data_IF_194401451593
#
_entry.id   IF_194401451593
#
_cell.length_a   1.000
_cell.length_b   1.000
_cell.length_c   1.000
_cell.angle_alpha   90.00
_cell.angle_beta   90.00
_cell.angle_gamma   90.00
#
_symmetry.space_group_name_H-M   'P 1'
#
loop_
_entity.id
_entity.type
_entity.pdbx_description
1 polymer ?
#
# COMPACT_ATOMS: atom_id res chain seq x y z
N UNK A 1 23.70 -12.60 14.97
CA UNK A 1 22.43 -12.44 14.35
C UNK A 1 21.62 -11.42 13.85
N UNK A 2 21.16 -10.69 12.72
CA UNK A 2 20.15 -9.51 12.45
C UNK A 2 19.04 -9.60 12.95
N UNK A 3 18.56 -10.36 13.57
CA UNK A 3 17.09 -10.68 14.01
C UNK A 3 17.14 -10.38 15.69
N UNK A 4 16.03 -9.28 15.80
CA UNK A 4 16.69 -8.86 17.61
C UNK A 4 14.95 -9.30 17.88
N UNK A 5 15.33 -10.34 19.08
CA UNK A 5 14.03 -11.17 19.75
C UNK A 5 13.33 -10.45 20.83
N UNK A 6 12.86 -9.09 20.90
CA UNK A 6 12.47 -8.14 21.56
C UNK A 6 11.00 -8.59 21.81
N UNK A 7 9.81 -8.94 20.93
CA UNK A 7 8.91 -9.08 21.41
C UNK A 7 8.17 -10.18 20.27
N UNK A 8 7.29 -11.17 21.07
CA UNK A 8 6.98 -12.49 20.50
C UNK A 8 5.85 -12.06 19.50
N UNK A 9 5.47 -10.63 19.09
CA UNK A 9 4.45 -10.49 18.16
C UNK A 9 4.92 -9.67 16.95
N UNK A 10 6.29 -9.45 17.26
CA UNK A 10 7.08 -8.34 16.13
C UNK A 10 8.12 -8.83 15.84
N UNK A 11 8.55 -9.57 15.00
CA UNK A 11 9.80 -9.68 13.78
C UNK A 11 10.43 -8.33 13.64
N UNK A 12 11.73 -7.97 14.43
CA UNK A 12 12.40 -6.99 14.31
C UNK A 12 13.84 -7.83 13.33
N UNK A 13 13.85 -6.87 12.24
CA UNK A 13 15.52 -7.68 11.64
C UNK A 13 15.84 -5.58 11.83
N UNK A 14 17.53 -5.87 12.29
CA UNK A 14 18.55 -5.02 12.40
C UNK A 14 19.82 -5.07 11.63
N UNK A 15 19.97 -4.46 10.34
CA UNK A 15 21.87 -4.62 10.07
C UNK A 15 22.30 -3.07 9.94
N UNK A 16 23.56 -2.98 10.38
CA UNK A 16 23.70 -1.69 10.70
C UNK A 16 23.10 -0.18 10.64
N UNK A 17 22.69 0.61 10.21
CA UNK A 17 21.54 1.74 10.45
C UNK A 17 20.15 1.47 10.02
N UNK A 18 19.97 0.39 9.75
CA UNK A 18 18.41 -0.43 8.63
C UNK A 18 17.84 -0.92 9.94
N UNK A 19 16.51 -0.76 10.12
CA UNK A 19 16.17 -1.40 10.48
C UNK A 19 14.53 -1.97 9.65
N UNK A 20 13.90 -3.09 10.08
CA UNK A 20 12.72 -3.54 9.61
C UNK A 20 12.06 -4.21 10.67
N UNK A 21 10.14 -3.71 10.96
CA UNK A 21 9.62 -4.35 11.69
C UNK A 21 8.69 -4.86 11.12
N UNK A 22 8.34 -6.13 11.30
CA UNK A 22 6.81 -6.61 10.60
C UNK A 22 6.06 -7.07 11.98
N UNK A 23 4.83 -6.86 11.84
CA UNK A 23 3.88 -7.39 12.94
C UNK A 23 2.39 -7.16 12.27
N UNK A 24 1.86 -8.31 13.64
CA UNK A 24 0.11 -8.47 12.49
C UNK A 24 -0.71 -7.30 13.14
N UNK A 25 -1.52 -6.84 11.84
CA UNK A 25 -1.97 -6.06 12.19
C UNK A 25 -3.88 -6.02 11.43
N UNK A 26 -4.66 -7.01 12.24
CA UNK A 26 -5.48 -7.67 12.03
C UNK A 26 -5.74 -9.01 11.51
N UNK A 27 -6.67 -9.58 11.12
CA UNK A 27 -6.79 -11.08 10.60
C UNK A 27 -6.13 -10.96 8.92
N UNK A 28 -5.12 -12.17 9.12
CA UNK A 28 -4.95 -12.54 8.03
C UNK A 28 -3.97 -10.91 7.31
N UNK A 29 -3.38 -10.23 8.08
CA UNK A 29 -2.66 -8.84 7.38
C UNK A 29 -1.50 -8.81 8.78
N UNK A 30 -0.54 -8.06 7.44
CA UNK A 30 0.39 -7.86 8.27
C UNK A 30 0.76 -5.87 8.01
N UNK A 31 1.19 -5.47 9.02
CA UNK A 31 2.43 -3.91 8.91
C UNK A 31 3.96 -3.98 8.74
N UNK A 32 3.70 -3.05 7.80
CA UNK A 32 5.61 -3.48 7.33
C UNK A 32 6.08 -1.84 7.71
N UNK A 33 7.29 -1.92 8.62
CA UNK A 33 7.79 -0.45 8.72
C UNK A 33 9.27 -0.73 8.95
N UNK A 34 9.93 0.53 8.19
CA UNK A 34 11.21 0.52 8.21
C UNK A 34 11.76 1.81 7.92
N UNK A 35 13.15 1.68 8.49
CA UNK A 35 13.29 3.27 8.89
C UNK A 35 15.50 2.75 8.75
N UNK A 36 15.85 4.54 8.25
CA UNK A 36 17.72 4.68 8.87
C UNK A 36 17.60 5.44 10.49
N UNK A 37 18.59 4.87 10.65
CA UNK A 37 18.68 5.35 12.03
C UNK A 37 17.34 5.30 13.20
N UNK A 38 16.30 4.75 13.27
CA UNK A 38 15.51 4.71 13.54
C UNK A 38 15.26 3.16 14.84
N UNK A 39 16.09 3.37 15.50
CA UNK A 39 15.59 2.41 16.30
C UNK A 39 14.76 1.83 16.90
N UNK A 40 13.56 2.83 17.25
CA UNK A 40 12.02 2.80 17.44
C UNK A 40 11.66 3.35 16.49
N UNK A 41 10.63 2.88 15.95
CA UNK A 41 9.70 3.26 14.77
C UNK A 41 8.83 4.38 15.33
N UNK A 42 8.46 5.37 14.28
CA UNK A 42 7.31 6.71 14.70
C UNK A 42 5.88 5.64 15.34
N UNK A 43 5.01 6.28 15.79
CA UNK A 43 3.66 5.69 16.20
C UNK A 43 3.11 6.03 15.64
N UNK A 44 2.84 6.64 14.09
CA UNK A 44 2.06 7.61 13.43
C UNK A 44 1.41 6.56 12.85
N UNK A 45 0.29 6.01 12.78
CA UNK A 45 -1.02 5.01 12.21
C UNK A 45 -1.16 5.38 11.15
N UNK A 46 -1.49 6.59 10.94
CA UNK A 46 -2.10 7.23 9.70
C UNK A 46 -3.44 7.28 8.92
N UNK A 47 -3.64 6.10 8.04
CA UNK A 47 -5.19 5.20 7.64
C UNK A 47 -5.43 4.41 8.97
N UNK A 48 -4.43 3.73 9.57
CA UNK A 48 -4.53 2.61 10.16
C UNK A 48 -5.20 2.84 11.46
N UNK A 49 -6.31 3.04 11.58
CA UNK A 49 -6.98 4.36 12.56
C UNK A 49 -7.84 3.58 13.65
N UNK A 50 -8.51 2.33 13.33
CA UNK A 50 -9.19 1.40 13.61
C UNK A 50 -8.56 0.31 14.47
N UNK A 51 -8.85 -0.14 15.81
CA UNK A 51 -8.40 -1.35 16.57
C UNK A 51 -8.63 -2.66 16.11
N UNK A 52 -8.03 -2.89 15.59
CA UNK A 52 -7.77 -4.63 15.04
C UNK A 52 -7.68 -5.35 16.22
N UNK A 53 -8.64 -6.56 15.68
CA UNK A 53 -8.69 -7.64 16.74
C UNK A 53 -7.05 -8.28 16.45
N UNK A 54 -6.92 -8.85 17.74
CA UNK A 54 -5.65 -9.60 18.24
C UNK A 54 -5.45 -10.71 17.75
N UNK A 55 -4.96 -10.84 16.41
CA UNK A 55 -4.66 -12.23 15.56
C UNK A 55 -3.73 -13.35 15.91
N UNK A 56 -3.43 -14.49 16.33
CA UNK A 56 -2.52 -16.27 16.57
C UNK A 56 -1.44 -15.74 15.82
N UNK A 57 -0.39 -14.84 15.95
CA UNK A 57 0.65 -14.61 15.46
C UNK A 57 1.99 -15.66 16.01
N UNK A 58 2.54 -16.49 14.78
CA UNK A 58 3.29 -17.37 14.77
C UNK A 58 4.77 -17.01 14.26
N UNK A 59 6.07 -16.64 15.43
CA UNK A 59 7.31 -16.11 14.64
C UNK A 59 7.74 -17.73 14.90
N UNK A 60 8.73 -17.82 13.72
CA UNK A 60 10.09 -19.46 13.55
C UNK A 60 11.06 -18.32 13.58
N UNK A 61 12.10 -18.43 14.07
CA UNK A 61 13.51 -18.29 13.63
C UNK A 61 14.12 -19.42 13.38
N UNK A 62 14.35 -19.35 12.22
CA UNK A 62 15.51 -20.51 11.63
C UNK A 62 17.02 -19.67 11.26
N UNK A 63 18.06 -20.90 11.14
CA UNK A 63 19.13 -19.95 11.15
C UNK A 63 19.76 -18.93 9.77
N UNK A 64 18.71 -19.50 9.00
CA UNK A 64 19.13 -18.26 7.92
C UNK A 64 17.91 -17.25 7.56
N UNK A 65 16.89 -17.59 7.98
CA UNK A 65 15.72 -17.02 7.33
C UNK A 65 14.49 -17.03 9.06
N UNK A 66 14.04 -15.69 9.19
CA UNK A 66 12.54 -15.85 10.06
C UNK A 66 11.20 -15.74 9.17
N UNK A 67 10.34 -16.26 9.76
CA UNK A 67 8.89 -16.36 8.97
C UNK A 67 8.48 -15.94 10.14
N UNK A 68 7.54 -14.93 10.35
CA UNK A 68 6.28 -14.56 10.52
C UNK A 68 4.71 -15.01 9.68
N UNK A 69 3.97 -15.72 10.69
CA UNK A 69 2.72 -16.31 10.12
C UNK A 69 1.49 -15.48 10.79
N UNK A 70 0.40 -14.85 10.35
CA UNK A 70 -0.39 -14.44 10.72
C UNK A 70 -2.01 -14.95 10.06
N UNK A 71 -2.18 -16.15 10.34
CA UNK A 71 -3.54 -16.69 9.58
C UNK A 71 -3.23 -16.99 7.81
N UNK A 72 -3.81 -16.65 7.13
CA UNK A 72 -3.23 -16.83 5.64
C UNK A 72 -2.11 -16.18 5.21
N UNK A 73 -1.58 -15.06 5.78
CA UNK A 73 -0.50 -14.37 4.91
C UNK A 73 0.81 -14.65 5.89
N UNK A 74 2.00 -15.06 5.23
CA UNK A 74 3.44 -15.39 5.42
C UNK A 74 4.34 -14.76 5.06
N UNK A 75 5.16 -13.93 6.08
CA UNK A 75 6.20 -13.24 5.67
C UNK A 75 7.64 -14.04 6.26
N UNK A 76 8.34 -13.65 4.91
CA UNK A 76 9.64 -14.53 5.21
C UNK A 76 10.81 -13.19 4.96
N UNK A 77 11.62 -13.26 6.29
CA UNK A 77 12.69 -12.51 5.92
C UNK A 77 14.18 -13.09 6.13
N UNK A 78 15.12 -12.90 4.99
CA UNK A 78 15.98 -13.71 4.67
C UNK A 78 17.32 -13.09 5.68
N UNK A 79 18.27 -13.46 6.34
CA UNK A 79 19.78 -13.11 6.60
C UNK A 79 20.05 -11.51 6.08
N UNK A 80 19.94 -11.31 4.78
CA UNK A 80 20.08 -10.09 4.34
C UNK A 80 18.72 -8.94 4.29
N UNK A 81 17.77 -9.25 5.14
CA UNK A 81 16.59 -8.41 5.10
C UNK A 81 15.38 -8.60 3.90
N UNK A 82 15.74 -9.21 3.18
CA UNK A 82 14.97 -9.32 1.91
C UNK A 82 13.78 -10.01 2.27
N UNK A 83 12.39 -9.25 1.83
CA UNK A 83 11.14 -9.16 2.61
C UNK A 83 10.33 -10.32 1.32
N UNK A 84 9.98 -11.38 1.72
CA UNK A 84 8.61 -12.14 0.72
C UNK A 84 7.74 -12.29 1.28
N UNK A 85 5.91 -12.45 0.69
CA UNK A 85 4.95 -12.42 1.37
C UNK A 85 4.99 -13.37 0.67
N UNK A 86 3.80 -14.97 1.22
CA UNK A 86 3.26 -15.70 0.90
C UNK A 86 2.08 -15.99 1.22
N UNK A 87 0.48 -16.82 0.49
CA UNK A 87 -0.30 -17.20 1.15
C UNK A 87 -0.18 -18.37 0.67
N UNK A 88 0.58 -19.13 0.10
CA UNK A 88 0.53 -20.49 -0.32
C UNK A 88 2.34 -20.70 -0.44
N UNK A 89 2.68 -21.90 0.15
CA UNK A 89 4.25 -22.45 -0.25
C UNK A 89 4.64 -22.08 -1.31
N UNK A 90 4.27 -22.54 -1.90
CA UNK A 90 4.41 -22.21 -3.47
C UNK A 90 4.32 -21.14 -4.41
N UNK A 91 4.05 -20.32 -4.29
CA UNK A 91 3.45 -19.38 -5.10
C UNK A 91 3.85 -17.94 -3.94
N UNK A 92 4.51 -16.92 -3.98
CA UNK A 92 4.79 -15.72 -3.67
C UNK A 92 3.73 -14.72 -3.61
N UNK A 93 3.66 -14.14 -3.27
CA UNK A 93 2.11 -12.66 -3.41
C UNK A 93 2.99 -11.36 -3.81
N UNK A 94 3.61 -11.24 -2.86
CA UNK A 94 4.21 -10.23 -3.46
C UNK A 94 6.20 -10.02 -2.76
N UNK A 95 7.00 -9.91 -3.30
CA UNK A 95 8.50 -10.32 -3.54
C UNK A 95 8.82 -8.60 -3.64
N UNK A 96 9.73 -8.39 -2.33
CA UNK A 96 10.83 -7.24 -2.51
C UNK A 96 12.16 -7.38 -3.81
N UNK A 97 12.00 -6.10 -4.82
CA UNK A 97 13.47 -6.55 -5.97
C UNK A 97 14.83 -5.51 -5.21
N UNK A 98 15.38 -6.58 -5.18
CA UNK A 98 16.74 -6.33 -5.30
C UNK A 98 17.67 -6.89 -6.05
N UNK A 99 18.72 -6.14 -6.59
CA UNK A 99 19.73 -5.79 -7.59
C UNK A 99 20.77 -5.93 -6.68
N UNK A 100 21.72 -6.42 -5.85
CA UNK A 100 23.04 -5.75 -5.35
C UNK A 100 23.97 -6.96 -5.91
N UNK A 101 25.04 -6.21 -5.98
CA UNK A 101 26.37 -7.54 -6.45
C UNK A 101 26.84 -8.38 -5.33
N UNK A 102 26.72 -9.25 -5.86
CA UNK A 102 27.02 -10.70 -5.54
C UNK A 102 28.33 -10.43 -4.42
N UNK A 103 29.00 -11.06 -3.42
CA UNK A 103 30.28 -11.23 -3.04
C UNK A 103 31.17 -12.24 -4.10
N UNK A 104 32.34 -11.54 -4.31
CA UNK A 104 33.37 -11.82 -5.20
C UNK A 104 34.12 -13.38 -4.42
N UNK A 105 33.34 -14.69 -5.69
CA UNK A 105 33.80 -16.56 -5.43
C UNK A 105 32.07 -16.64 -4.72
N UNK A 106 31.05 -16.13 -5.00
CA UNK A 106 29.96 -17.38 -4.80
C UNK A 106 29.28 -17.54 -6.19
N UNK A 107 29.20 -18.37 -6.47
CA UNK A 107 28.41 -18.91 -7.85
C UNK A 107 27.42 -17.99 -8.29
N UNK A 108 27.76 -17.21 -9.74
CA UNK A 108 26.28 -16.41 -9.99
C UNK A 108 25.21 -17.48 -10.28
N UNK A 109 25.24 -18.73 -10.63
CA UNK A 109 24.14 -20.02 -10.90
C UNK A 109 23.03 -20.00 -9.36
N UNK A 110 23.79 -20.07 -8.03
CA UNK A 110 23.42 -19.57 -6.87
C UNK A 110 22.35 -19.06 -6.34
N UNK A 111 22.53 -17.57 -6.90
CA UNK A 111 21.67 -16.51 -6.24
C UNK A 111 21.17 -16.22 -7.34
N UNK A 112 19.87 -16.77 -7.37
CA UNK A 112 18.85 -17.01 -8.61
C UNK A 112 18.03 -15.46 -8.20
N UNK A 113 18.05 -14.61 -10.05
CA UNK A 113 17.48 -13.15 -10.17
C UNK A 113 17.65 -11.99 -9.19
N UNK A 114 18.57 -11.85 -8.29
CA UNK A 114 18.69 -10.93 -6.98
C UNK A 114 20.15 -10.35 -7.33
N UNK A 115 21.11 -10.75 -8.14
CA UNK A 115 22.25 -10.36 -8.24
C UNK A 115 22.66 -9.55 -8.98
N UNK A 116 23.15 -8.27 -9.15
CA UNK A 116 23.23 -7.73 -10.46
C UNK A 116 24.13 -6.82 -10.08
N UNK A 117 25.12 -5.87 -11.04
CA UNK A 117 25.74 -4.77 -10.75
C UNK A 117 25.07 -3.83 -10.54
N UNK A 118 24.07 -3.39 -10.73
CA UNK A 118 23.19 -1.89 -11.13
C UNK A 118 22.99 -1.59 -8.93
N UNK A 119 23.15 -2.37 -8.64
CA UNK A 119 22.88 -1.76 -6.95
C UNK A 119 21.92 -1.25 -6.63
N UNK A 120 20.73 -2.14 -6.92
CA UNK A 120 19.29 -1.19 -6.55
C UNK A 120 19.14 -2.46 -5.42
N UNK A 121 18.13 -1.49 -3.92
CA UNK A 121 18.15 -1.76 -3.14
C UNK A 121 16.11 -1.91 -3.13
N UNK A 122 16.03 -2.81 -2.61
CA UNK A 122 14.32 -3.41 -2.56
C UNK A 122 13.54 -2.00 -1.62
N UNK A 123 14.41 -1.04 -1.08
CA UNK A 123 13.99 -0.08 0.44
C UNK A 123 15.21 1.10 -0.15
N UNK A 124 14.88 1.87 -0.73
CA UNK A 124 16.09 3.19 -0.80
C UNK A 124 15.83 4.01 -0.16
N UNK A 125 16.66 4.39 1.01
CA UNK A 125 16.40 5.75 1.76
C UNK A 125 17.57 6.93 1.06
N UNK A 126 17.06 7.75 0.25
CA UNK A 126 18.03 8.29 0.05
C UNK A 126 18.01 9.77 0.77
N UNK A 127 19.12 10.06 1.64
CA UNK A 127 18.91 10.88 2.28
C UNK A 127 18.81 12.71 1.75
N UNK A 128 17.62 13.32 2.03
CA UNK A 128 17.80 14.89 1.70
C UNK A 128 18.22 15.91 2.42
N UNK A 129 19.26 16.58 1.79
CA UNK A 129 19.70 17.96 2.95
C UNK A 129 18.65 18.66 3.59
N UNK A 130 18.54 18.55 4.77
CA UNK A 130 17.33 18.99 5.60
C UNK A 130 16.88 17.73 6.78
N UNK A 131 17.26 16.27 6.55
CA UNK A 131 17.76 15.50 7.45
C UNK A 131 16.17 14.15 7.22
N UNK A 132 15.46 14.86 6.35
CA UNK A 132 14.58 13.79 5.70
C UNK A 132 14.98 13.41 4.64
N UNK A 133 14.15 11.75 4.40
CA UNK A 133 14.54 10.78 3.41
C UNK A 133 13.99 10.71 2.25
N UNK A 134 13.88 10.58 0.90
CA UNK A 134 13.37 10.19 -0.10
C UNK A 134 13.50 8.62 -0.21
N UNK A 135 12.04 8.42 -0.31
CA UNK A 135 11.96 6.75 0.01
C UNK A 135 11.49 6.21 -1.49
N UNK A 136 12.15 5.25 -2.12
CA UNK A 136 11.56 3.97 -2.82
C UNK A 136 11.51 2.67 -2.24
N UNK A 137 10.14 2.03 -2.07
CA UNK A 137 10.00 0.45 -2.56
C UNK A 137 9.71 -0.26 -3.83
N UNK A 138 10.75 -0.73 -3.42
CA UNK A 138 10.90 -1.50 -5.18
C UNK A 138 9.88 -3.08 -5.14
N UNK A 139 9.18 -3.58 -5.85
CA UNK A 139 8.84 -5.03 -5.60
C UNK A 139 8.96 -5.67 -7.25
N UNK A 140 8.92 -6.94 -6.99
CA UNK A 140 8.99 -7.83 -8.82
C UNK A 140 7.82 -7.43 -8.70
N UNK A 141 7.71 -7.59 -10.60
CA UNK A 141 6.10 -7.43 -11.16
C UNK A 141 5.84 -8.76 -11.73
N UNK A 142 4.60 -9.17 -11.41
CA UNK A 142 4.57 -10.51 -11.59
C UNK A 142 3.71 -10.34 -13.17
N UNK A 143 4.12 -11.35 -13.63
CA UNK A 143 3.12 -11.14 -15.16
C UNK A 143 1.94 -11.96 -15.25
N UNK A 144 0.49 -11.33 -15.75
CA UNK A 144 -0.08 -11.58 -15.67
C UNK A 144 -0.90 -10.82 -14.47
N UNK A 145 -0.26 -10.30 -13.39
CA UNK A 145 -1.22 -9.86 -12.96
C UNK A 145 -2.04 -8.31 -12.96
N UNK A 146 -2.97 -8.24 -12.57
CA UNK A 146 -4.14 -7.34 -12.82
C UNK A 146 -3.82 -6.19 -11.31
N UNK A 147 -4.01 -5.33 -11.32
CA UNK A 147 -3.87 -3.97 -10.57
C UNK A 147 -5.11 -3.10 -10.32
N UNK A 148 -6.11 -3.38 -9.56
CA UNK A 148 -7.28 -2.14 -9.30
C UNK A 148 -6.89 -1.38 -7.92
N UNK A 149 -8.00 0.13 -7.90
CA UNK A 149 -8.21 0.68 -6.52
C UNK A 149 -7.21 2.36 -7.12
N UNK A 150 -6.32 2.23 -6.04
CA UNK A 150 -5.41 3.50 -5.89
C UNK A 150 -6.72 5.15 -6.19
N UNK A 151 -7.79 4.76 -6.12
CA UNK A 151 -8.70 5.69 -5.42
C UNK A 151 -9.05 6.43 -6.85
N UNK A 152 -8.93 7.29 -7.32
CA UNK A 152 -9.84 8.10 -8.61
C UNK A 152 -8.77 8.77 -9.49
N UNK A 153 -8.68 8.36 -10.85
CA UNK A 153 -7.72 9.16 -11.88
C UNK A 153 -8.58 9.31 -13.07
N UNK A 154 -8.14 10.48 -13.97
CA UNK A 154 -8.95 10.53 -14.90
C UNK A 154 -8.99 9.87 -16.35
N UNK A 155 -8.70 8.30 -16.19
CA UNK A 155 -8.08 7.56 -17.06
C UNK A 155 -8.85 6.39 -17.39
N UNK A 156 -9.10 5.50 -18.62
CA UNK A 156 -9.92 4.93 -19.05
C UNK A 156 -9.44 3.25 -18.58
N UNK A 157 -8.51 2.95 -17.85
CA UNK A 157 -7.88 1.52 -17.35
C UNK A 157 -8.38 1.53 -15.99
N UNK A 158 -9.62 0.14 -15.90
CA UNK A 158 -9.55 -0.17 -14.62
C UNK A 158 -8.08 -1.39 -14.42
N UNK A 159 -7.30 -1.93 -15.36
CA UNK A 159 -6.37 -2.32 -14.48
C UNK A 159 -5.11 -1.69 -15.20
N UNK A 160 -4.66 -1.11 -13.52
CA UNK A 160 -3.70 -0.29 -13.08
C UNK A 160 -2.43 -1.00 -13.72
N UNK A 161 -2.21 -2.29 -14.30
CA UNK A 161 -1.26 -2.91 -14.61
C UNK A 161 -0.02 -2.58 -16.07
N UNK A 162 1.21 -1.55 -15.71
CA UNK A 162 1.82 -0.54 -16.52
C UNK A 162 1.22 0.50 -16.85
N UNK A 163 0.55 1.17 -15.78
CA UNK A 163 0.54 2.66 -15.22
C UNK A 163 1.13 3.18 -14.52
N UNK A 164 1.38 4.68 -14.38
CA UNK A 164 1.69 5.12 -13.18
C UNK A 164 0.96 6.41 -12.93
N UNK A 165 1.09 6.19 -11.71
CA UNK A 165 -0.11 7.32 -11.12
C UNK A 165 0.67 7.89 -9.83
N UNK A 166 0.37 9.42 -9.82
CA UNK A 166 1.03 10.68 -8.95
C UNK A 166 0.27 10.75 -7.88
N UNK A 167 0.81 10.22 -6.61
CA UNK A 167 0.28 10.20 -5.28
C UNK A 167 0.20 11.23 -4.54
N UNK A 168 -0.64 12.26 -5.47
CA UNK A 168 -1.41 13.79 -5.03
C UNK A 168 -2.44 13.97 -5.06
N UNK A 169 -3.06 15.01 -4.46
CA UNK A 169 -3.91 15.15 -4.59
C UNK A 169 -4.78 16.63 -5.47
N UNK A 170 -5.57 16.52 -6.46
CA UNK A 170 -5.75 17.63 -7.77
C UNK A 170 -7.19 17.56 -7.87
N UNK A 171 -7.93 18.55 -8.44
CA UNK A 171 -9.02 18.92 -8.98
C UNK A 171 -9.42 17.30 -10.03
N UNK A 172 -10.18 16.45 -9.86
CA UNK A 172 -11.02 15.67 -10.54
C UNK A 172 -9.71 14.22 -10.04
N UNK A 173 -8.46 14.21 -9.52
CA UNK A 173 -8.10 13.40 -9.43
C UNK A 173 -7.93 13.01 -7.23
N UNK A 174 -8.07 11.68 -6.70
CA UNK A 174 -8.31 11.54 -5.85
C UNK A 174 -7.47 10.20 -5.52
N UNK A 175 -6.24 10.58 -4.80
CA UNK A 175 -5.30 9.36 -4.87
C UNK A 175 -5.50 8.96 -3.22
N UNK A 176 -5.98 7.18 -3.18
CA UNK A 176 -6.62 6.06 -2.20
C UNK A 176 -5.17 5.68 -2.13
N UNK A 177 -4.13 5.18 -1.39
CA UNK A 177 -3.08 4.48 -2.23
C UNK A 177 -3.46 3.19 -1.59
N UNK A 178 -4.60 2.43 -1.59
CA UNK A 178 -4.87 1.00 -1.95
C UNK A 178 -4.94 0.07 -2.85
N UNK A 179 -4.21 -0.57 -3.25
CA UNK A 179 -4.34 -1.55 -4.32
C UNK A 179 -5.20 -2.91 -3.95
N UNK A 180 -5.92 -3.46 -4.47
CA UNK A 180 -6.45 -4.69 -4.88
C UNK A 180 -5.57 -5.79 -6.18
N UNK A 181 -4.98 -6.49 -6.09
CA UNK A 181 -3.88 -7.73 -6.99
C UNK A 181 -4.81 -8.56 -7.37
N UNK A 182 -4.67 -8.63 -8.70
CA UNK A 182 -5.86 -10.61 -8.75
C UNK A 182 -4.76 -11.32 -8.45
N UNK A 183 -3.97 -11.66 -7.49
CA UNK A 183 -2.86 -12.57 -7.34
C UNK A 183 -3.58 -13.05 -5.76
N UNK A 184 -4.54 -12.41 -5.19
CA UNK A 184 -5.06 -12.37 -3.81
C UNK A 184 -4.82 -11.75 -2.56
N UNK A 185 -4.09 -10.52 -2.81
CA UNK A 185 -3.64 -9.54 -1.70
C UNK A 185 -4.14 -8.12 -1.95
N UNK A 186 -3.95 -7.34 -0.88
CA UNK A 186 -4.52 -5.55 -0.74
C UNK A 186 -3.14 -5.40 -0.33
N UNK A 187 -2.85 -4.05 -0.70
CA UNK A 187 -2.10 -3.70 -0.63
C UNK A 187 -2.32 -2.15 -0.12
N UNK A 188 -1.93 -1.30 1.27
CA UNK A 188 -1.92 0.38 1.61
C UNK A 188 -0.90 0.50 1.81
N UNK A 189 -0.28 1.41 0.88
CA UNK A 189 0.78 2.19 0.94
C UNK A 189 0.13 3.41 2.04
N UNK A 190 0.85 3.37 3.85
CA UNK A 190 0.70 3.86 4.53
C UNK A 190 1.06 5.23 4.81
N UNK A 191 1.29 5.80 3.80
CA UNK A 191 2.46 6.82 3.94
C UNK A 191 1.27 8.49 3.29
N UNK A 192 1.09 9.30 3.59
CA UNK A 192 0.64 10.30 3.04
C UNK A 192 1.48 11.46 2.03
N UNK A 193 2.91 11.59 1.92
CA UNK A 193 3.87 11.81 1.62
C UNK A 193 3.01 11.94 -0.10
N UNK A 194 3.72 13.27 -0.87
CA UNK A 194 3.45 13.64 -2.05
C UNK A 194 4.86 12.15 -2.91
N UNK A 195 4.29 11.73 -3.91
CA UNK A 195 5.15 10.52 -4.22
C UNK A 195 4.54 10.24 -5.61
N UNK A 196 4.61 8.84 -5.95
CA UNK A 196 4.40 8.23 -7.33
C UNK A 196 4.41 6.99 -7.01
N UNK A 197 3.55 5.80 -7.56
CA UNK A 197 3.81 4.74 -7.51
C UNK A 197 3.79 3.99 -9.07
N UNK A 198 4.48 3.08 -9.63
CA UNK A 198 4.73 2.71 -11.23
C UNK A 198 4.37 1.13 -10.91
N UNK A 199 3.28 0.81 -11.34
CA UNK A 199 3.17 -0.71 -11.78
C UNK A 199 4.05 -1.41 -13.19
N UNK A 200 4.77 -0.92 -13.32
CA UNK A 200 5.74 -1.22 -14.63
C UNK A 200 5.29 -2.98 -14.52
N UNK A 201 5.59 -3.32 -16.02
CA UNK A 201 5.60 -4.72 -16.39
C UNK A 201 7.20 -5.24 -15.76
N UNK A 202 8.08 -4.85 -15.60
CA UNK A 202 9.31 -4.74 -15.12
C UNK A 202 9.52 -4.88 -13.62
N UNK A 203 8.66 -3.95 -12.86
CA UNK A 203 9.20 -3.65 -11.39
C UNK A 203 7.90 -2.85 -11.29
N UNK A 204 7.81 -3.09 -9.81
CA UNK A 204 6.65 -1.91 -8.96
C UNK A 204 7.50 -1.17 -8.36
N UNK A 205 7.44 -0.05 -8.60
CA UNK A 205 8.21 1.23 -7.68
C UNK A 205 6.96 1.78 -6.83
N UNK A 206 7.35 1.84 -5.73
CA UNK A 206 6.22 3.17 -4.84
C UNK A 206 7.36 3.76 -4.29
N UNK A 207 7.34 5.71 -4.68
CA UNK A 207 8.10 6.81 -4.48
C UNK A 207 7.38 7.88 -3.43
N UNK A 208 8.20 7.55 -2.17
CA UNK A 208 7.41 9.09 -1.36
C UNK A 208 8.52 10.20 -1.58
N UNK A 209 7.98 11.18 -2.11
CA UNK A 209 9.04 12.58 -2.22
C UNK A 209 10.04 12.74 -0.50
N UNK A 210 9.05 13.01 0.39
CA UNK A 210 9.46 13.17 1.88
C UNK A 210 8.67 12.31 2.38
N UNK A 211 9.79 11.58 3.31
CA UNK A 211 9.24 10.77 4.68
C UNK A 211 10.37 10.29 5.04
N UNK A 212 10.05 9.99 6.67
CA UNK A 212 11.31 9.22 7.34
C UNK A 212 11.20 7.89 7.61
N UNK A 213 9.93 7.47 7.64
CA UNK A 213 9.91 6.16 7.59
C UNK A 213 9.00 4.96 6.39
N UNK A 214 9.22 4.25 5.86
CA UNK A 214 8.66 3.46 5.06
C UNK A 214 7.80 2.51 5.92
N UNK A 215 6.14 2.96 5.70
CA UNK A 215 4.82 2.34 6.28
C UNK A 215 4.11 1.48 5.14
N UNK A 216 4.18 0.64 4.87
CA UNK A 216 2.42 -0.44 4.16
C UNK A 216 1.84 -1.35 5.32
N UNK A 217 0.92 -2.16 4.68
CA UNK A 217 -0.09 -2.70 5.12
C UNK A 217 -0.73 -3.78 4.39
N UNK A 218 -0.30 -4.53 4.31
CA UNK A 218 -1.08 -6.15 2.89
C UNK A 218 -1.53 -6.87 3.98
N UNK A 219 -2.61 -7.33 2.97
CA UNK A 219 -3.07 -8.14 3.77
C UNK A 219 -4.23 -9.19 2.54
N UNK A 220 -3.77 -10.62 2.90
CA UNK A 220 -4.44 -11.55 2.19
C UNK A 220 -5.77 -12.16 2.67
N UNK A 221 -6.68 -12.25 0.75
CA UNK A 221 -7.78 -13.15 0.60
C UNK A 221 -8.10 -13.97 0.22
N UNK A 222 -9.01 -14.88 0.12
CA UNK A 222 -9.73 -15.70 -0.90
C UNK A 222 -10.03 -15.33 -1.83
N UNK A 223 -10.76 -14.35 -1.48
CA UNK A 223 -11.64 -13.57 -2.49
C UNK A 223 -11.32 -11.80 -2.72
N UNK A 224 -11.91 -11.14 -3.54
CA UNK A 224 -11.69 -9.85 -3.63
C UNK A 224 -12.41 -8.99 -2.12
N UNK A 225 -13.79 -9.22 -1.85
CA UNK A 225 -14.48 -9.18 -0.50
C UNK A 225 -13.97 -9.30 0.16
N UNK A 226 -13.17 -10.51 0.61
CA UNK A 226 -12.27 -10.66 2.02
C UNK A 226 -11.62 -9.19 2.36
N UNK A 227 -10.78 -9.30 0.94
CA UNK A 227 -9.46 -8.13 1.21
C UNK A 227 -10.05 -6.77 1.45
N UNK A 228 -11.14 -6.97 0.76
CA UNK A 228 -11.82 -5.51 0.92
C UNK A 228 -12.76 -5.13 2.29
N UNK A 229 -12.90 -6.43 2.45
CA UNK A 229 -13.45 -5.91 4.27
C UNK A 229 -12.33 -6.19 5.05
N UNK A 230 -11.15 -6.57 4.85
CA UNK A 230 -10.01 -6.36 6.14
C UNK A 230 -9.57 -5.02 6.01
N UNK A 231 -9.47 -4.55 4.76
CA UNK A 231 -9.37 -3.28 4.29
C UNK A 231 -9.67 -1.92 5.41
N UNK A 232 -11.87 -2.43 5.01
CA UNK A 232 -12.64 -1.76 5.84
C UNK A 232 -12.59 -1.87 7.35
N UNK A 233 -12.13 -2.89 7.92
CA UNK A 233 -12.06 -3.11 9.19
C UNK A 233 -10.65 -2.54 10.20
N UNK A 234 -9.37 -1.75 8.66
CA UNK A 234 -8.20 -1.49 8.92
C UNK A 234 -8.09 -0.28 9.37
N UNK A 235 -9.19 0.57 8.44
CA UNK A 235 -9.41 1.53 7.88
C UNK A 235 -10.59 2.81 8.26
N UNK A 236 -11.42 1.74 8.47
CA UNK A 236 -12.94 2.46 9.06
C UNK A 236 -14.04 1.99 7.69
N UNK A 237 -14.91 1.18 8.44
CA UNK A 237 -16.26 0.68 7.75
C UNK A 237 -17.07 1.77 7.58
N UNK A 238 -17.52 2.48 6.59
CA UNK A 238 -18.78 3.53 6.08
C UNK A 238 -20.06 3.34 7.04
N UNK A 239 -20.41 4.00 7.29
CA UNK A 239 -22.00 4.43 8.12
C UNK A 239 -22.78 4.14 7.15
N UNK A 240 -23.96 3.39 7.51
CA UNK A 240 -25.19 3.21 7.20
C UNK A 240 -25.79 4.36 5.80
N UNK A 241 -25.73 4.29 4.99
CA UNK A 241 -26.44 5.79 4.00
C UNK A 241 -28.02 6.33 4.55
N UNK A 242 -28.12 7.61 4.62
CA UNK A 242 -28.97 7.97 5.28
C UNK A 242 -30.40 7.59 4.04
N UNK A 243 -31.71 7.20 3.85
CA UNK A 243 -32.43 7.13 3.30
C UNK A 243 -32.76 8.45 1.93
N UNK A 244 -32.56 9.79 2.53
CA UNK A 244 -32.61 10.98 1.86
C UNK A 244 -31.87 10.65 0.45
N UNK A 245 -30.57 10.46 0.98
CA UNK A 245 -29.30 10.21 -0.14
C UNK A 245 -29.03 9.41 -1.43
N UNK A 246 -30.14 8.11 -1.30
CA UNK A 246 -30.71 7.62 -2.02
C UNK A 246 -31.81 7.88 -3.17
N UNK A 247 -32.22 9.33 -2.66
CA UNK A 247 -33.15 10.03 -3.62
C UNK A 247 -32.44 11.04 -4.86
N UNK A 248 -33.13 11.84 -5.52
CA UNK A 248 -32.61 12.56 -6.93
C UNK A 248 -32.40 13.22 -6.00
N UNK A 249 -30.66 13.91 -6.09
CA UNK A 249 -30.13 15.00 -5.54
C UNK A 249 -29.88 16.00 -6.97
N UNK A 250 -30.54 17.16 -6.40
CA UNK A 250 -30.96 18.22 -8.18
C UNK A 250 -29.40 18.88 -7.11
N UNK A 251 -28.59 19.36 -8.01
CA UNK A 251 -27.58 20.27 -7.95
C UNK A 251 -27.89 21.15 -9.32
N UNK A 252 -26.93 22.49 -8.70
CA UNK A 252 -26.59 23.60 -9.92
C UNK A 252 -25.16 24.01 -9.50
N UNK A 253 -24.07 24.69 -10.72
CA UNK A 253 -23.22 25.48 -10.01
C UNK A 253 -23.11 26.53 -9.15
N UNK A 254 -24.12 27.31 -9.38
CA UNK A 254 -24.61 28.14 -7.91
C UNK A 254 -26.12 28.22 -8.28
N UNK A 255 -26.62 28.49 -6.96
CA UNK A 255 -28.15 28.96 -6.65
C UNK A 255 -28.06 30.17 -5.90
N UNK A 256 -28.45 31.34 -6.75
CA UNK A 256 -28.06 32.68 -6.33
C UNK A 256 -29.00 33.08 -5.60
N UNK A 257 -30.16 32.50 -5.08
CA UNK A 257 -31.35 33.27 -4.78
C UNK A 257 -31.75 31.71 -3.43
N UNK A 258 -32.29 32.48 -2.80
CA UNK A 258 -33.95 31.72 -2.49
C UNK A 258 -35.15 31.33 -3.09
N UNK A 259 -35.36 32.24 -3.66
CA UNK A 259 -36.62 32.46 -4.40
C UNK A 259 -36.41 31.09 -5.49
N UNK A 260 -34.79 31.23 -6.30
CA UNK A 260 -34.54 30.09 -6.99
C UNK A 260 -34.82 28.72 -6.75
N UNK A 261 -34.61 28.54 -5.55
CA UNK A 261 -35.31 27.25 -4.83
C UNK A 261 -36.45 26.52 -5.21
N UNK A 262 -37.44 28.00 -4.81
CA UNK A 262 -38.69 27.16 -4.37
C UNK A 262 -39.82 28.07 -5.55
N UNK A 263 -39.70 27.34 -6.82
CA UNK A 263 -40.77 27.78 -7.85
C UNK A 263 -41.39 26.31 -7.94
N UNK A 264 -42.89 26.50 -7.05
CA UNK A 264 -43.26 25.41 -7.46
C UNK A 264 -43.97 24.61 -8.22
N UNK A 265 -43.93 23.58 -8.30
CA UNK A 265 -44.35 22.58 -9.63
C UNK A 265 -45.79 22.81 -10.29
N UNK A 266 -45.95 24.04 -11.21
CA UNK A 266 -46.95 24.22 -12.11
C UNK A 266 -45.99 24.80 -12.99
N UNK A 267 -45.65 24.18 -14.02
CA UNK A 267 -45.60 23.98 -15.77
C UNK A 267 -44.32 23.39 -16.00
N UNK A 268 -44.57 22.07 -15.94
CA UNK A 268 -43.64 21.85 -17.55
C UNK A 268 -44.70 22.00 -18.51
N UNK A 269 -44.27 23.77 -18.94
CA UNK A 269 -44.29 24.28 -20.19
C UNK A 269 -43.59 25.37 -20.42
N UNK A 270 -42.66 25.52 -21.39
CA UNK A 270 -42.90 26.72 -22.16
C UNK A 270 -42.41 27.95 -21.44
N UNK A 271 -40.99 28.60 -21.73
CA UNK A 271 -41.10 30.11 -21.76
C UNK A 271 -39.38 30.19 -22.16
N UNK A 272 -38.96 29.56 -23.19
CA UNK A 272 -38.11 30.91 -23.89
C UNK A 272 -38.71 32.02 -24.22
N UNK A 273 -38.28 32.82 -23.75
CA UNK A 273 -38.19 34.32 -24.19
C UNK A 273 -36.76 34.91 -24.14
N UNK A 274 -36.38 35.25 -25.28
CA UNK A 274 -35.56 35.83 -26.21
C UNK A 274 -36.54 37.29 -25.76
N UNK A 275 -35.26 38.27 -24.73
CA UNK A 275 -35.33 40.09 -24.60
C UNK A 275 -35.86 40.79 -26.45
N UNK A 276 -36.75 41.61 -26.28
CA UNK A 276 -36.33 43.01 -26.56
C UNK A 276 -36.48 43.61 -25.02
#
# INVERSE_FOLDING_TARGET
>A
MPFMQQDPRRLVWQQNDRYLWIEPWGENSLRVRSGRHLPVMRNEDWALTEPVAESQCHIDYEHHQATLTNGKIIAIVNQKGQVTFYRHPHKPLLQEFWRLRGEIGEDESSHGQYVSALNLEGREFRPIQGGKYSLKARFEATEGEKIYGMGQYQQANLDLKGCVLELAQRNSQASVPFMLSSLGYGFLWNNPAVGRVTFAQNVTEWEAQVSEQLDYWITAGDTPAEISRAYALATGTPPMMPDYAMGFCSANSVIVRRKSCWRSPANISAAICLSQ
#
